data_IF_740273780396
#
_entry.id   IF_740273780396
#
_cell.length_a   1.000
_cell.length_b   1.000
_cell.length_c   1.000
_cell.angle_alpha   90.00
_cell.angle_beta   90.00
_cell.angle_gamma   90.00
#
_symmetry.space_group_name_H-M   'P 1'
#
loop_
_entity.id
_entity.type
_entity.pdbx_description
1 polymer ?
#
# COMPACT_ATOMS: atom_id res chain seq x y z
N UNK A 1 -1.69 -31.79 5.17
CA UNK A 1 -0.78 -31.20 4.56
C UNK A 1 -1.48 -29.62 4.34
N UNK A 2 -1.18 -28.60 5.54
CA UNK A 2 -1.76 -27.73 6.13
C UNK A 2 -1.44 -26.47 4.66
N UNK A 3 -2.28 -26.21 3.48
CA UNK A 3 -1.45 -25.33 2.56
C UNK A 3 -1.69 -23.28 3.32
N UNK A 4 -1.05 -23.01 3.93
CA UNK A 4 -1.02 -21.70 4.34
C UNK A 4 -0.82 -20.74 3.35
N UNK A 5 -1.58 -20.14 2.72
CA UNK A 5 -1.43 -19.19 1.93
C UNK A 5 -1.24 -18.12 2.20
N UNK A 6 -0.57 -17.18 2.78
CA UNK A 6 0.35 -16.72 3.70
C UNK A 6 0.87 -15.53 3.32
N UNK A 7 1.43 -15.28 1.92
CA UNK A 7 1.96 -14.18 1.07
C UNK A 7 1.82 -13.43 0.16
N UNK A 8 0.77 -14.09 -0.81
CA UNK A 8 0.43 -13.37 -2.30
C UNK A 8 -1.25 -12.65 -1.80
N UNK A 9 -1.74 -12.76 -0.83
CA UNK A 9 -2.69 -12.22 -0.31
C UNK A 9 -2.80 -11.42 0.49
N UNK A 10 -1.55 -11.26 0.94
CA UNK A 10 -1.29 -9.92 1.69
C UNK A 10 -1.04 -8.78 1.17
N UNK A 11 -0.19 -8.68 0.16
CA UNK A 11 0.41 -7.78 -0.82
C UNK A 11 -0.84 -7.58 -1.89
N UNK A 12 -1.88 -8.54 -2.12
CA UNK A 12 -2.84 -7.44 -3.32
C UNK A 12 -4.02 -6.86 -2.13
N UNK A 13 -4.06 -7.13 -1.01
CA UNK A 13 -4.94 -6.72 -0.53
C UNK A 13 -4.19 -5.38 0.62
N UNK A 14 -2.75 -5.11 0.60
CA UNK A 14 -2.53 -3.81 1.22
C UNK A 14 -2.89 -2.85 -0.07
N UNK A 15 -2.09 -3.40 -1.85
CA UNK A 15 -2.35 -2.86 -2.67
C UNK A 15 -3.87 -1.74 -2.91
N UNK A 16 -4.66 -3.04 -2.49
CA UNK A 16 -5.83 -2.17 -3.07
C UNK A 16 -6.97 -1.76 -1.73
N UNK A 17 -6.24 -1.55 -0.32
CA UNK A 17 -6.19 -0.67 0.88
C UNK A 17 -5.80 0.40 0.43
N UNK A 18 -4.36 0.79 -0.07
CA UNK A 18 -4.02 1.51 -0.50
C UNK A 18 -4.57 2.37 -1.68
N UNK A 19 -4.80 2.10 -2.47
CA UNK A 19 -5.69 2.35 -3.64
C UNK A 19 -7.13 2.76 -3.32
N UNK A 20 -7.92 2.09 -2.52
CA UNK A 20 -8.92 2.75 -2.18
C UNK A 20 -9.60 3.54 -1.06
N UNK A 21 -8.31 3.74 -0.24
CA UNK A 21 -8.37 4.61 0.36
C UNK A 21 -8.08 5.73 -0.01
N UNK A 22 -7.46 6.14 -0.65
CA UNK A 22 -6.85 7.89 -1.41
C UNK A 22 -7.70 8.03 -2.57
N UNK A 23 -8.36 7.02 -3.30
CA UNK A 23 -9.38 7.12 -3.93
C UNK A 23 -11.12 7.42 -3.30
N UNK A 24 -11.35 6.90 -2.48
CA UNK A 24 -12.48 7.26 -1.64
C UNK A 24 -11.85 9.20 -1.42
N UNK A 25 -11.05 9.36 -0.40
CA UNK A 25 -10.72 10.41 -0.09
C UNK A 25 -10.33 11.39 -0.79
N UNK A 26 -9.58 11.43 -1.46
CA UNK A 26 -9.38 12.47 -2.60
C UNK A 26 -10.10 13.22 -3.60
N UNK A 27 -10.70 12.43 -4.18
CA UNK A 27 -12.14 12.57 -5.21
C UNK A 27 -12.90 13.29 -4.15
N UNK A 28 -13.39 12.59 -3.24
CA UNK A 28 -14.27 13.21 -2.46
C UNK A 28 -14.53 14.64 -2.06
N UNK A 29 -13.08 14.84 -1.62
CA UNK A 29 -12.78 15.87 -0.94
C UNK A 29 -12.48 17.08 -2.24
N UNK A 30 -12.03 16.62 -3.28
CA UNK A 30 -11.92 17.68 -4.13
C UNK A 30 -13.80 17.98 -4.68
N UNK A 31 -14.53 17.01 -5.18
CA UNK A 31 -15.82 16.99 -5.42
C UNK A 31 -16.43 17.63 -3.88
N UNK A 32 -16.01 18.29 -2.77
CA UNK A 32 -16.64 19.00 -1.44
C UNK A 32 -16.16 20.35 -1.75
N UNK A 33 -14.70 20.61 -2.14
CA UNK A 33 -14.31 21.86 -2.41
C UNK A 33 -14.46 22.23 -3.27
N UNK A 34 -14.73 21.79 -4.60
CA UNK A 34 -15.67 22.81 -5.85
C UNK A 34 -16.89 22.92 -5.41
N UNK A 35 -17.38 21.82 -4.91
CA UNK A 35 -19.25 22.29 -4.42
C UNK A 35 -19.27 23.85 -3.55
N UNK A 36 -18.01 24.06 -2.89
CA UNK A 36 -18.28 25.37 -2.02
C UNK A 36 -18.21 26.14 -2.83
N UNK A 37 -17.70 26.34 -3.96
CA UNK A 37 -16.94 27.17 -4.62
C UNK A 37 -17.93 27.50 -6.05
N UNK A 38 -18.03 25.93 -6.85
CA UNK A 38 -18.73 26.08 -7.91
C UNK A 38 -20.23 26.02 -7.63
N UNK A 39 -21.56 26.51 -8.64
CA UNK A 39 -22.52 25.78 -8.82
C UNK A 39 -22.69 24.62 -9.53
N UNK A 40 -22.10 24.45 -10.43
CA UNK A 40 -22.24 23.58 -11.53
C UNK A 40 -21.68 21.94 -11.54
N UNK A 41 -22.60 21.07 -11.18
CA UNK A 41 -22.06 19.46 -10.98
C UNK A 41 -21.40 19.29 -12.29
N UNK A 42 -21.44 19.61 -13.74
CA UNK A 42 -20.63 19.20 -14.66
C UNK A 42 -19.24 19.55 -14.53
N UNK A 43 -18.62 20.95 -14.19
CA UNK A 43 -17.45 21.21 -14.14
C UNK A 43 -16.84 20.27 -12.77
N UNK A 44 -17.52 19.75 -11.38
CA UNK A 44 -16.95 19.07 -10.54
C UNK A 44 -17.10 17.96 -11.46
N UNK A 45 -17.90 16.88 -12.25
CA UNK A 45 -17.57 16.17 -12.74
C UNK A 45 -16.13 15.59 -13.44
N UNK A 46 -16.69 16.85 -14.46
CA UNK A 46 -14.95 17.38 -15.04
C UNK A 46 -13.69 17.05 -14.57
N UNK A 47 -13.70 17.84 -13.02
CA UNK A 47 -12.24 18.21 -12.73
C UNK A 47 -11.90 16.62 -11.53
N UNK A 48 -13.12 15.97 -11.42
CA UNK A 48 -12.85 14.84 -10.58
C UNK A 48 -12.56 13.50 -11.36
N UNK A 49 -13.08 13.64 -12.81
CA UNK A 49 -12.87 12.14 -13.29
C UNK A 49 -11.22 12.36 -14.49
N UNK A 50 -11.12 13.97 -14.32
CA UNK A 50 -9.76 14.41 -14.21
C UNK A 50 -8.28 13.57 -13.39
N UNK A 51 -8.69 14.45 -12.31
CA UNK A 51 -8.17 13.99 -10.76
C UNK A 51 -8.05 12.41 -10.74
N UNK A 52 -9.29 11.77 -10.51
CA UNK A 52 -9.82 9.91 -10.58
C UNK A 52 -8.42 9.63 -11.87
N UNK A 53 -7.92 10.03 -13.13
CA UNK A 53 -7.57 9.44 -14.15
C UNK A 53 -6.00 9.81 -13.65
N UNK A 54 -5.40 10.91 -13.41
CA UNK A 54 -4.60 11.32 -13.11
C UNK A 54 -3.82 10.94 -11.55
N UNK A 55 -4.74 10.72 -10.83
CA UNK A 55 -4.47 10.03 -9.05
C UNK A 55 -3.94 8.75 -9.44
N UNK A 56 -5.07 7.75 -10.51
CA UNK A 56 -4.83 6.15 -10.84
C UNK A 56 -3.50 6.37 -10.97
N UNK A 57 -3.54 6.96 -12.19
CA UNK A 57 -1.69 6.78 -13.02
C UNK A 57 -0.94 7.08 -11.82
N UNK A 58 -0.70 8.38 -11.46
CA UNK A 58 0.10 8.78 -10.08
C UNK A 58 0.86 7.57 -8.72
N UNK A 59 -0.73 7.32 -8.72
CA UNK A 59 -0.58 6.17 -7.36
C UNK A 59 0.41 4.65 -7.95
N UNK A 60 -0.84 4.28 -9.39
CA UNK A 60 -0.21 2.97 -9.85
C UNK A 60 1.07 3.18 -10.51
N UNK A 61 2.06 4.28 -10.54
CA UNK A 61 3.02 4.32 -10.99
C UNK A 61 4.31 4.48 -9.65
N UNK A 62 3.22 4.62 -8.78
CA UNK A 62 4.33 4.44 -6.94
C UNK A 62 4.30 3.40 -6.86
N UNK A 63 3.27 2.67 -6.65
CA UNK A 63 3.46 1.14 -6.75
C UNK A 63 4.24 0.21 -6.95
N UNK A 64 4.43 0.75 -8.76
CA UNK A 64 5.47 0.13 -9.97
C UNK A 64 6.22 -0.19 -9.17
N UNK A 65 6.83 1.55 -9.12
CA UNK A 65 8.16 1.96 -8.57
C UNK A 65 8.48 0.93 -7.35
N UNK A 66 7.85 1.28 -6.35
CA UNK A 66 7.75 0.46 -4.76
C UNK A 66 8.54 -0.84 -4.96
N UNK A 67 7.67 -1.39 -5.89
CA UNK A 67 7.82 -3.28 -6.06
C UNK A 67 9.25 -3.28 -7.22
N UNK A 68 9.20 -2.22 -7.83
CA UNK A 68 10.72 -2.12 -8.51
C UNK A 68 11.85 -2.09 -7.26
N UNK A 69 11.95 -1.19 -7.05
CA UNK A 69 12.91 -1.10 -6.04
C UNK A 69 13.01 -1.95 -4.98
N UNK A 70 11.85 -3.01 -3.99
CA UNK A 70 12.19 -4.12 -3.69
C UNK A 70 12.92 -5.02 -4.59
N UNK A 71 12.53 -5.22 -5.58
CA UNK A 71 13.34 -6.49 -6.64
C UNK A 71 14.84 -5.99 -6.84
N UNK A 72 15.51 -4.67 -7.17
CA UNK A 72 16.13 -3.95 -7.34
C UNK A 72 17.13 -4.29 -5.90
N UNK A 73 16.94 -3.71 -4.79
CA UNK A 73 17.13 -4.07 -3.85
C UNK A 73 17.64 -5.51 -3.26
N UNK A 74 16.82 -6.42 -3.38
CA UNK A 74 16.94 -7.87 -2.98
C UNK A 74 18.36 -8.23 -4.36
N UNK A 75 17.85 -8.19 -5.54
CA UNK A 75 18.80 -8.62 -6.49
C UNK A 75 20.59 -7.91 -6.16
N UNK A 76 20.65 -6.65 -5.59
CA UNK A 76 21.66 -6.35 -5.40
C UNK A 76 22.31 -6.66 -3.99
N UNK A 77 21.32 -6.87 -3.00
CA UNK A 77 22.20 -8.07 -1.80
C UNK A 77 22.41 -9.42 -2.23
N UNK A 78 21.52 -10.19 -2.83
CA UNK A 78 21.83 -11.19 -3.15
C UNK A 78 23.29 -11.17 -4.25
N UNK A 79 23.74 -10.46 -4.82
CA UNK A 79 25.02 -10.31 -5.52
C UNK A 79 25.79 -10.39 -4.77
N UNK A 80 25.61 -9.41 -3.47
CA UNK A 80 26.49 -9.04 -2.58
C UNK A 80 26.98 -9.78 -1.82
N UNK A 81 25.88 -10.70 -1.39
CA UNK A 81 26.00 -12.04 -0.56
C UNK A 81 26.53 -13.33 -1.47
N UNK A 82 26.37 -13.45 -2.40
CA UNK A 82 27.60 -14.04 -3.15
C UNK A 82 28.93 -13.80 -3.74
N UNK A 83 29.31 -12.53 -3.14
CA UNK A 83 30.99 -12.32 -3.33
C UNK A 83 31.17 -12.48 -2.06
N UNK A 84 30.70 -11.96 -1.01
CA UNK A 84 31.22 -12.30 0.51
C UNK A 84 31.33 -13.69 1.02
N UNK A 85 30.58 -14.49 0.46
CA UNK A 85 30.79 -15.93 0.91
C UNK A 85 31.83 -16.99 -0.15
N UNK A 86 32.36 -15.98 -1.10
CA UNK A 86 33.06 -16.19 -2.09
C UNK A 86 34.50 -15.46 -1.28
N UNK A 87 34.81 -14.19 -1.18
CA UNK A 87 35.85 -13.45 -0.68
C UNK A 87 36.55 -13.59 0.43
N UNK A 88 35.67 -13.45 1.38
CA UNK A 88 35.62 -13.79 2.97
C UNK A 88 34.80 -14.84 3.75
N UNK A 89 35.11 -16.16 2.85
CA UNK A 89 34.47 -17.20 3.64
C UNK A 89 34.24 -17.47 5.76
N UNK A 90 35.29 -17.27 6.07
CA UNK A 90 35.15 -16.98 7.22
C UNK A 90 34.89 -16.16 7.99
N UNK A 91 34.69 -15.03 7.58
CA UNK A 91 33.38 -13.44 7.83
C UNK A 91 32.19 -13.96 8.12
N UNK A 92 31.64 -14.69 6.80
CA UNK A 92 30.14 -14.90 6.56
C UNK A 92 30.39 -15.89 7.51
N UNK A 93 30.73 -16.98 7.98
CA UNK A 93 30.51 -18.44 8.85
C UNK A 93 30.55 -17.54 10.36
N UNK A 94 31.14 -16.91 10.69
CA UNK A 94 31.11 -15.91 11.77
C UNK A 94 29.58 -15.09 11.96
N UNK A 95 29.11 -15.03 10.74
CA UNK A 95 27.78 -14.34 10.87
C UNK A 95 26.84 -15.62 10.91
N UNK A 96 26.73 -16.80 10.36
CA UNK A 96 25.83 -17.55 10.64
C UNK A 96 25.91 -18.30 11.84
N UNK A 97 27.21 -18.23 12.92
CA UNK A 97 27.20 -18.82 14.18
C UNK A 97 26.69 -17.61 14.99
N UNK A 98 26.72 -16.46 14.44
CA UNK A 98 25.74 -15.06 15.25
C UNK A 98 24.28 -15.04 15.01
N UNK A 99 23.60 -15.35 13.72
CA UNK A 99 22.38 -16.11 13.97
C UNK A 99 21.72 -17.00 14.92
N UNK A 100 22.42 -18.12 14.72
CA UNK A 100 22.51 -19.30 15.54
C UNK A 100 22.78 -18.91 17.09
N UNK A 101 23.80 -18.34 17.50
CA UNK A 101 23.39 -17.73 18.92
C UNK A 101 22.54 -17.16 19.15
N UNK A 102 21.89 -16.32 18.22
CA UNK A 102 20.68 -15.62 18.56
C UNK A 102 19.85 -16.70 18.92
N UNK A 103 19.62 -17.86 18.43
CA UNK A 103 18.45 -18.93 18.83
C UNK A 103 18.83 -19.36 20.06
N UNK A 104 19.98 -19.30 20.67
CA UNK A 104 20.49 -20.07 21.68
C UNK A 104 21.23 -21.42 21.61
N UNK A 105 21.86 -21.56 20.35
CA UNK A 105 22.64 -22.92 20.48
C UNK A 105 23.85 -22.89 21.10
N UNK A 106 24.64 -23.79 21.22
CA UNK A 106 25.72 -23.88 22.12
C UNK A 106 26.92 -23.88 20.98
N UNK A 107 27.69 -23.15 21.68
CA UNK A 107 29.11 -22.85 20.27
C UNK A 107 29.35 -24.00 19.67
N UNK A 108 29.60 -25.21 20.02
CA UNK A 108 30.26 -26.27 19.18
C UNK A 108 29.03 -26.86 17.98
N UNK A 109 27.74 -26.32 17.86
CA UNK A 109 26.49 -26.78 17.70
C UNK A 109 26.65 -25.89 16.26
N UNK A 110 26.85 -24.52 16.46
CA UNK A 110 27.04 -23.01 15.69
C UNK A 110 28.16 -23.14 14.48
N UNK A 111 29.46 -23.99 15.20
CA UNK A 111 30.45 -24.40 14.38
C UNK A 111 29.97 -25.35 13.40
N UNK A 112 29.54 -26.38 13.87
CA UNK A 112 29.24 -27.81 12.90
C UNK A 112 28.16 -26.92 12.21
N UNK A 113 27.31 -26.33 12.37
CA UNK A 113 26.14 -25.71 11.50
C UNK A 113 26.95 -24.82 9.89
N UNK A 114 28.02 -24.03 10.79
CA UNK A 114 28.27 -23.02 9.81
C UNK A 114 29.42 -23.79 8.99
N UNK A 115 29.94 -25.12 9.24
CA UNK A 115 30.93 -25.80 8.42
C UNK A 115 30.17 -26.57 7.17
N UNK A 116 28.86 -27.39 7.82
CA UNK A 116 28.22 -28.01 7.03
C UNK A 116 27.29 -27.40 5.76
N UNK A 117 26.82 -25.79 6.65
CA UNK A 117 25.47 -24.83 5.67
C UNK A 117 26.50 -24.34 4.56
N UNK A 118 27.85 -24.10 4.50
CA UNK A 118 29.14 -23.37 3.71
C UNK A 118 29.41 -24.76 2.95
N UNK A 119 28.89 -25.91 2.57
CA UNK A 119 29.29 -26.52 1.80
C UNK A 119 28.29 -26.75 0.48
N UNK A 120 27.12 -25.83 0.59
CA UNK A 120 26.15 -25.79 -0.42
C UNK A 120 25.74 -23.89 -0.18
N UNK A 121 26.63 -23.49 -1.36
CA UNK A 121 27.22 -22.21 -1.71
C UNK A 121 25.44 -21.26 -1.80
N UNK A 122 24.59 -22.18 -2.57
CA UNK A 122 23.45 -21.45 -2.83
C UNK A 122 22.54 -21.31 -1.47
N UNK A 123 22.63 -23.04 -0.79
CA UNK A 123 21.72 -22.59 0.20
C UNK A 123 22.40 -21.90 1.89
N UNK A 124 23.84 -21.43 1.88
CA UNK A 124 24.38 -20.68 2.53
C UNK A 124 23.46 -19.30 2.56
N UNK A 125 23.56 -18.96 0.93
CA UNK A 125 23.83 -17.39 0.47
C UNK A 125 21.86 -17.51 1.12
N UNK A 126 20.88 -18.36 0.09
CA UNK A 126 19.54 -18.28 0.57
C UNK A 126 19.24 -18.35 2.07
N UNK A 127 19.96 -18.99 3.30
CA UNK A 127 20.35 -19.00 4.36
C UNK A 127 20.16 -17.30 4.98
N UNK A 128 21.36 -16.45 4.35
CA UNK A 128 21.78 -15.78 4.79
C UNK A 128 20.70 -14.03 4.52
N UNK A 129 20.82 -14.18 3.65
CA UNK A 129 19.51 -13.51 2.92
C UNK A 129 18.44 -13.41 3.59
N UNK A 130 18.08 -14.93 4.13
CA UNK A 130 16.77 -14.55 4.68
C UNK A 130 16.66 -14.26 6.17
N UNK A 131 17.77 -14.65 6.78
CA UNK A 131 18.10 -14.71 8.48
C UNK A 131 18.96 -13.47 9.22
N UNK A 132 19.82 -13.06 8.07
CA UNK A 132 20.75 -12.31 8.54
C UNK A 132 19.77 -10.53 7.88
N UNK A 133 19.71 -10.76 7.10
CA UNK A 133 19.14 -10.07 6.14
C UNK A 133 17.97 -9.61 5.97
N UNK A 134 17.41 -10.53 6.43
CA UNK A 134 15.24 -10.63 6.35
C UNK A 134 15.05 -10.00 4.99
N UNK A 135 15.61 -10.73 3.87
CA UNK A 135 15.20 -10.49 2.54
C UNK A 135 14.44 -11.87 2.03
N UNK A 136 13.28 -11.81 1.84
CA UNK A 136 13.06 -12.96 1.05
C UNK A 136 12.67 -12.56 -0.67
N UNK A 137 13.01 -13.43 -1.40
CA UNK A 137 12.68 -13.62 -2.90
C UNK A 137 11.30 -12.78 -3.23
N UNK A 138 11.61 -11.87 -3.72
CA UNK A 138 10.45 -11.13 -4.29
C UNK A 138 9.42 -11.47 -5.49
N UNK A 139 8.14 -11.24 -5.66
CA UNK A 139 7.44 -11.93 -6.88
C UNK A 139 7.97 -11.37 -7.95
N UNK A 140 8.78 -11.70 -9.06
CA UNK A 140 9.00 -10.56 -10.13
C UNK A 140 7.79 -10.31 -11.06
N UNK A 141 7.03 -9.75 -10.82
CA UNK A 141 5.67 -9.92 -11.31
C UNK A 141 5.11 -8.56 -10.15
N UNK A 142 5.52 -8.30 -8.75
CA UNK A 142 5.17 -7.42 -8.12
C UNK A 142 4.90 -6.07 -8.21
N UNK A 143 5.92 -5.43 -9.33
CA UNK A 143 5.85 -4.34 -9.45
C UNK A 143 4.45 -3.90 -11.00
N UNK A 144 4.24 -4.55 -11.47
CA UNK A 144 3.59 -4.71 -12.57
C UNK A 144 1.64 -5.02 -11.92
N UNK A 145 2.03 -5.95 -10.91
CA UNK A 145 0.87 -6.43 -10.08
C UNK A 145 0.26 -5.42 -9.16
N UNK A 146 1.46 -4.60 -8.27
CA UNK A 146 0.94 -3.60 -7.73
C UNK A 146 0.71 -2.20 -7.88
N UNK A 147 1.15 -2.05 -9.28
CA UNK A 147 0.97 -0.71 -10.43
C UNK A 147 -0.81 -0.96 -10.51
N UNK A 148 -1.35 -2.29 -11.36
CA UNK A 148 -2.63 -1.93 -11.89
C UNK A 148 -3.34 -2.44 -10.19
N UNK A 149 -3.13 -3.53 -9.31
CA UNK A 149 -4.47 -3.01 -8.54
C UNK A 149 -4.36 -1.83 -7.57
N UNK A 150 -3.29 -0.89 -7.40
CA UNK A 150 -3.47 -0.13 -6.88
C UNK A 150 -4.34 1.39 -7.38
N UNK A 151 -3.93 1.24 -9.00
CA UNK A 151 -4.36 2.11 -9.47
C UNK A 151 -6.22 1.82 -9.82
N UNK A 152 -6.02 0.54 -10.41
CA UNK A 152 -7.77 -0.11 -10.43
C UNK A 152 -8.39 0.40 -8.76
N UNK A 153 -8.02 -0.32 -8.03
CA UNK A 153 -8.60 0.52 -6.86
C UNK A 153 -8.55 1.62 -6.38
N UNK A 154 -7.82 2.15 -6.86
CA UNK A 154 -7.87 4.12 -7.00
C UNK A 154 -9.41 4.50 -7.76
N UNK A 155 -9.39 3.80 -8.95
CA UNK A 155 -10.41 4.40 -9.71
C UNK A 155 -11.80 4.31 -9.32
N UNK A 156 -12.16 3.16 -8.77
CA UNK A 156 -13.08 2.66 -8.42
C UNK A 156 -13.67 3.12 -7.37
N UNK A 157 -12.56 3.36 -5.92
CA UNK A 157 -12.88 4.53 -4.80
C UNK A 157 -13.43 5.38 -5.41
N UNK A 158 -12.77 6.47 -6.54
CA UNK A 158 -13.07 7.88 -6.86
C UNK A 158 -14.09 7.88 -7.31
N UNK A 159 -15.22 6.86 -7.98
CA UNK A 159 -16.23 7.26 -9.10
C UNK A 159 -16.80 6.68 -7.98
N UNK A 160 -16.80 6.58 -6.80
CA UNK A 160 -18.03 6.46 -5.91
C UNK A 160 -18.59 8.11 -4.85
N UNK A 161 -17.71 8.45 -4.41
CA UNK A 161 -17.88 10.07 -4.52
C UNK A 161 -18.47 11.13 -5.60
N UNK A 162 -18.27 10.47 -6.99
CA UNK A 162 -18.40 11.64 -8.29
C UNK A 162 -19.58 11.18 -8.25
N UNK A 163 -20.49 9.41 -7.92
CA UNK A 163 -21.28 9.47 -8.99
C UNK A 163 -22.38 9.99 -8.54
N UNK A 164 -23.31 10.91 -7.62
CA UNK A 164 -24.66 11.68 -7.21
C UNK A 164 -24.16 12.83 -8.29
N UNK A 165 -22.97 13.18 -8.68
CA UNK A 165 -22.70 14.81 -9.63
C UNK A 165 -23.07 14.02 -10.62
N UNK A 166 -23.02 13.24 -11.46
CA UNK A 166 -23.27 12.36 -12.57
C UNK A 166 -24.90 12.70 -12.88
N UNK A 167 -25.94 12.32 -11.94
CA UNK A 167 -27.14 12.51 -11.93
C UNK A 167 -27.82 13.81 -11.65
N UNK A 168 -27.37 14.23 -10.51
CA UNK A 168 -28.02 15.25 -10.11
C UNK A 168 -27.22 16.93 -10.53
N UNK A 169 -27.57 17.69 -11.47
CA UNK A 169 -27.15 19.10 -12.05
C UNK A 169 -26.85 20.21 -11.14
N UNK A 170 -27.30 19.92 -9.72
CA UNK A 170 -26.92 21.39 -8.88
C UNK A 170 -25.95 20.69 -7.93
N UNK A 171 -25.14 21.33 -7.94
CA UNK A 171 -23.77 21.15 -6.84
C UNK A 171 -24.27 20.87 -5.33
N UNK A 172 -24.87 21.69 -4.82
CA UNK A 172 -25.05 21.51 -3.62
C UNK A 172 -25.93 20.45 -2.72
N UNK A 173 -27.29 20.29 -3.97
CA UNK A 173 -27.93 19.07 -4.04
C UNK A 173 -27.12 17.34 -4.11
N UNK A 174 -26.07 17.85 -5.17
CA UNK A 174 -24.92 16.37 -5.34
C UNK A 174 -24.31 16.13 -4.12
N UNK A 175 -24.01 17.13 -3.38
CA UNK A 175 -22.86 17.00 -2.69
C UNK A 175 -23.49 16.47 -1.46
N UNK A 176 -24.73 16.85 -0.98
CA UNK A 176 -25.26 16.14 0.34
C UNK A 176 -25.11 14.56 -0.16
N UNK A 177 -25.76 14.34 -1.36
CA UNK A 177 -26.45 12.54 -1.75
C UNK A 177 -24.56 12.26 -1.42
N UNK A 178 -23.43 12.36 -2.04
CA UNK A 178 -21.80 12.77 -2.06
C UNK A 178 -21.25 12.08 -0.69
N UNK A 179 -21.81 13.17 -0.18
CA UNK A 179 -21.16 12.81 1.64
C UNK A 179 -21.79 11.90 2.25
N UNK A 180 -22.77 11.29 1.83
CA UNK A 180 -24.05 10.68 2.53
C UNK A 180 -23.00 8.87 2.17
N UNK A 181 -23.00 8.83 0.57
CA UNK A 181 -22.54 7.66 -0.10
C UNK A 181 -21.14 7.82 0.54
N UNK A 182 -20.63 8.21 0.66
CA UNK A 182 -18.93 8.20 0.57
C UNK A 182 -18.26 8.12 2.06
N UNK A 183 -19.14 8.46 3.08
CA UNK A 183 -19.44 8.16 4.14
C UNK A 183 -19.17 6.84 4.29
N UNK A 184 -20.68 6.30 4.19
CA UNK A 184 -21.14 4.69 4.57
C UNK A 184 -20.22 4.30 3.87
N UNK A 185 -19.54 4.59 2.75
CA UNK A 185 -18.68 3.37 1.90
C UNK A 185 -17.09 3.61 2.70
N UNK A 186 -16.86 4.58 3.15
CA UNK A 186 -15.55 5.01 3.80
C UNK A 186 -15.84 3.90 5.04
N UNK A 187 -17.00 4.03 5.87
CA UNK A 187 -16.78 3.28 7.20
C UNK A 187 -16.92 1.82 6.86
N UNK A 188 -17.56 1.12 5.72
CA UNK A 188 -17.77 -0.20 5.10
C UNK A 188 -16.10 -0.54 4.94
N UNK A 189 -15.38 0.19 4.41
CA UNK A 189 -14.33 0.31 3.82
C UNK A 189 -13.67 0.05 4.87
N UNK A 190 -13.21 0.92 6.16
CA UNK A 190 -12.47 1.57 7.58
C UNK A 190 -12.54 -0.30 8.44
N UNK A 191 -13.89 -0.61 7.92
CA UNK A 191 -14.70 -1.65 9.19
C UNK A 191 -13.82 -3.51 8.16
N UNK A 192 -13.75 -3.33 7.26
CA UNK A 192 -13.20 -4.76 6.74
C UNK A 192 -11.12 -4.63 6.67
N UNK A 193 -10.95 -3.26 6.32
CA UNK A 193 -9.52 -2.66 6.51
C UNK A 193 -9.24 -2.89 7.89
N UNK A 194 -9.50 -2.70 8.82
CA UNK A 194 -9.78 -2.70 10.04
C UNK A 194 -9.25 -4.43 10.38
N UNK A 195 -10.46 -4.76 10.18
CA UNK A 195 -10.77 -6.47 10.21
C UNK A 195 -9.63 -7.51 9.86
N UNK A 196 -9.30 -6.96 8.53
CA UNK A 196 -8.04 -8.04 7.89
C UNK A 196 -6.83 -7.46 8.28
N UNK A 197 -6.72 -6.40 8.88
CA UNK A 197 -5.58 -5.99 9.68
C UNK A 197 -5.51 -6.65 11.31
N UNK A 198 -6.13 -6.92 11.53
CA UNK A 198 -6.23 -7.42 13.06
C UNK A 198 -6.59 -6.40 13.79
N UNK A 199 -7.15 -5.49 13.08
CA UNK A 199 -7.05 -4.20 14.63
C UNK A 199 -9.03 -4.09 14.82
N UNK A 200 -9.05 -3.11 15.91
CA UNK A 200 -10.45 -2.89 16.66
C UNK A 200 -11.37 -2.34 15.45
N UNK A 201 -12.36 -3.43 14.60
CA UNK A 201 -12.95 -3.03 13.10
C UNK A 201 -13.96 -2.07 13.46
N UNK A 202 -14.69 -1.65 14.40
CA UNK A 202 -15.49 -0.36 14.21
C UNK A 202 -14.44 1.27 14.82
N UNK A 203 -13.45 1.29 15.56
CA UNK A 203 -12.47 2.05 15.89
C UNK A 203 -11.94 2.58 14.51
N UNK A 204 -11.67 1.50 13.41
CA UNK A 204 -10.71 2.02 12.15
C UNK A 204 -11.56 2.41 11.27
N UNK A 205 -12.54 1.72 11.29
CA UNK A 205 -13.74 2.08 10.83
C UNK A 205 -14.33 4.02 11.12
N UNK A 206 -14.41 4.03 12.08
CA UNK A 206 -14.43 5.59 12.40
C UNK A 206 -13.65 6.40 12.22
N UNK A 207 -11.96 5.97 12.37
CA UNK A 207 -11.00 6.47 11.91
C UNK A 207 -10.86 6.76 10.61
N UNK A 208 -11.00 5.94 9.34
CA UNK A 208 -10.93 6.45 8.40
C UNK A 208 -12.54 7.46 7.73
N UNK A 209 -13.40 7.39 8.24
CA UNK A 209 -14.56 8.12 7.96
C UNK A 209 -14.28 9.61 8.85
N UNK A 210 -13.39 10.16 9.52
CA UNK A 210 -13.13 11.25 10.37
C UNK A 210 -12.07 11.99 9.10
N UNK A 211 -10.86 11.22 9.08
CA UNK A 211 -9.97 11.15 8.01
C UNK A 211 -10.64 11.96 7.05
N UNK A 212 -11.55 11.35 5.50
CA UNK A 212 -12.25 11.90 4.85
C UNK A 212 -13.41 12.89 5.07
N UNK A 213 -14.07 12.91 6.08
CA UNK A 213 -14.48 14.19 6.50
C UNK A 213 -13.49 15.33 6.80
N UNK A 214 -12.53 15.06 7.12
CA UNK A 214 -11.37 16.30 7.53
C UNK A 214 -10.87 16.95 6.27
N UNK A 215 -10.97 15.81 5.50
CA UNK A 215 -10.31 16.38 4.11
C UNK A 215 -10.82 17.10 3.00
N UNK A 216 -12.43 16.52 3.26
CA UNK A 216 -13.23 17.38 2.38
C UNK A 216 -13.60 18.70 2.89
N UNK A 217 -13.48 18.39 4.70
CA UNK A 217 -14.34 19.90 5.55
C UNK A 217 -13.13 20.63 5.06
N UNK A 218 -11.75 20.87 4.98
CA UNK A 218 -10.43 21.07 4.65
C UNK A 218 -10.37 21.49 3.26
N UNK A 219 -10.92 20.83 2.04
CA UNK A 219 -10.90 21.34 0.61
C UNK A 219 -12.05 22.13 0.55
N UNK A 220 -13.25 21.82 1.15
CA UNK A 220 -14.33 23.11 1.04
C UNK A 220 -14.64 24.35 1.86
N UNK A 221 -13.43 24.27 3.06
CA UNK A 221 -13.09 25.42 3.62
C UNK A 221 -12.08 26.42 2.66
N UNK A 222 -11.34 26.13 2.18
CA UNK A 222 -10.12 26.69 1.21
C UNK A 222 -10.78 26.69 0.18
N UNK A 223 -11.52 26.24 -1.08
CA UNK A 223 -12.34 26.48 -1.80
C UNK A 223 -13.38 27.84 -1.00
N UNK A 224 -14.05 27.96 -0.16
CA UNK A 224 -14.60 28.92 -0.13
C UNK A 224 -14.25 30.09 0.56
N UNK A 225 -13.17 30.03 0.93
CA UNK A 225 -12.09 31.25 0.90
C UNK A 225 -11.57 32.15 0.14
N UNK A 226 -11.34 30.87 -1.05
CA UNK A 226 -10.83 31.43 -2.47
C UNK A 226 -11.65 32.11 -2.74
N UNK A 227 -13.03 31.53 -3.02
CA UNK A 227 -13.61 32.25 -3.94
C UNK A 227 -14.89 33.35 -3.00
N UNK A 228 -14.60 33.60 -1.68
CA UNK A 228 -15.61 34.18 -0.75
C UNK A 228 -14.14 35.39 -0.50
N UNK A 229 -13.35 35.81 -1.31
CA UNK A 229 -12.61 37.22 -1.41
C UNK A 229 -12.43 38.08 -2.17
#
# INVERSE_FOLDING_TARGET
MHKEHHVTSSEIIRDVVIGMSDGLTVPFALAAGLSGAVSSSALIVTAGIAEIVAGSIAMGLGGFLAGRTEVDHYNSELKREYNEVEQVPEQEKAEVKEVFAGFGLSVGLQDQIADELSKDKKKWVDFMMKYELGLEEPNPNRATKSAFTIGVSYIVGGIIPLSPYLIIHTAQEALYYSCGVTLICLFIFGYFKSKLTGQPALSGAFKVVVIGALAAGAAFGMAKLINGG
#
